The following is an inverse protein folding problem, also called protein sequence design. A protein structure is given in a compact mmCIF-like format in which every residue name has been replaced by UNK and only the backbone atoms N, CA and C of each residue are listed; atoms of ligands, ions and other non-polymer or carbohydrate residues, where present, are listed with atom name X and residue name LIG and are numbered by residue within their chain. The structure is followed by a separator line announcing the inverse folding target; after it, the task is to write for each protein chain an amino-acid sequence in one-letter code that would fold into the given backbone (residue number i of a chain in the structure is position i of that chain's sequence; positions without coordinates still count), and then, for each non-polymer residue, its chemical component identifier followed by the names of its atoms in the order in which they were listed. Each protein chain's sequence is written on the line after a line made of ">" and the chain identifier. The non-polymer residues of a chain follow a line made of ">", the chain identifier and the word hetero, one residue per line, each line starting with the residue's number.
data_IF_808293449534
#
_entry.id   IF_808293449534
#
_cell.length_a   1.000
_cell.length_b   1.000
_cell.length_c   1.000
_cell.angle_alpha   90.00
_cell.angle_beta   90.00
_cell.angle_gamma   90.00
#
_symmetry.space_group_name_H-M   'P 1'
#
loop_
_entity.id
_entity.type
_entity.pdbx_description
1 polymer ?
#
# COMPACT_ATOMS: atom_id res chain seq x y z
N UNK A 1 26.63 -17.90 73.69
CA UNK A 1 26.78 -17.12 71.81
C UNK A 1 25.77 -18.35 71.10
N UNK A 2 24.77 -17.65 70.83
CA UNK A 2 24.46 -18.13 69.86
C UNK A 2 22.30 -17.53 69.76
N UNK A 3 22.53 -16.11 68.66
CA UNK A 3 21.43 -15.46 68.19
C UNK A 3 20.31 -17.00 67.54
N UNK A 4 19.48 -16.74 67.29
CA UNK A 4 18.52 -17.86 66.62
C UNK A 4 17.38 -16.81 66.04
N UNK A 5 17.92 -16.53 64.73
CA UNK A 5 17.19 -15.78 64.23
C UNK A 5 15.56 -16.18 63.53
N UNK A 6 14.45 -15.71 63.74
CA UNK A 6 12.83 -16.04 62.83
C UNK A 6 13.27 -15.95 61.21
N UNK A 7 13.09 -16.93 60.79
CA UNK A 7 12.89 -16.59 58.64
C UNK A 7 11.54 -16.30 59.20
N UNK A 8 10.90 -15.40 58.84
CA UNK A 8 9.44 -14.82 58.15
C UNK A 8 9.20 -15.39 56.59
N UNK A 9 8.59 -16.26 56.13
CA UNK A 9 8.54 -17.02 54.85
C UNK A 9 7.37 -16.11 54.28
N UNK A 10 7.96 -14.96 53.48
CA UNK A 10 7.13 -14.31 52.93
C UNK A 10 6.79 -15.24 51.35
N UNK A 11 5.28 -15.57 51.01
CA UNK A 11 4.62 -15.72 50.17
C UNK A 11 4.61 -14.96 48.87
N UNK A 12 5.37 -14.71 47.70
CA UNK A 12 5.43 -13.94 46.68
C UNK A 12 4.38 -14.64 46.28
N UNK A 13 2.98 -13.81 46.19
CA UNK A 13 2.03 -14.26 45.09
C UNK A 13 2.45 -13.59 43.66
N UNK A 14 2.69 -14.45 42.29
CA UNK A 14 3.30 -13.82 41.07
C UNK A 14 1.84 -14.16 40.85
N UNK A 15 1.81 -12.96 40.19
CA UNK A 15 0.48 -12.33 39.35
C UNK A 15 0.92 -12.59 37.98
N UNK A 16 0.17 -13.78 37.36
CA UNK A 16 0.46 -13.94 35.98
C UNK A 16 -1.23 -13.30 34.83
N UNK A 17 -0.42 -12.00 34.66
CA UNK A 17 -1.30 -11.42 33.87
C UNK A 17 -1.34 -12.30 32.66
N UNK A 18 -2.15 -13.47 32.19
CA UNK A 18 -2.08 -14.03 31.06
C UNK A 18 -2.43 -13.10 29.85
N UNK A 19 -1.70 -12.82 29.33
CA UNK A 19 -2.53 -12.72 27.69
C UNK A 19 -3.68 -13.23 27.36
N UNK A 20 -4.87 -12.98 27.02
CA UNK A 20 -5.96 -13.24 26.45
C UNK A 20 -5.29 -13.42 24.98
N UNK A 21 -5.12 -14.89 25.01
CA UNK A 21 -4.17 -15.39 23.30
C UNK A 21 -5.31 -15.14 22.96
N UNK A 22 -5.61 -14.30 21.56
CA UNK A 22 -6.60 -14.11 20.70
C UNK A 22 -6.42 -14.97 19.70
N UNK A 23 -7.46 -16.71 19.83
CA UNK A 23 -7.56 -17.93 19.58
C UNK A 23 -7.93 -17.24 17.94
N UNK A 24 -7.17 -17.78 16.77
CA UNK A 24 -7.72 -17.04 15.19
C UNK A 24 -8.28 -18.18 15.19
N UNK A 25 -9.84 -18.22 14.66
CA UNK A 25 -10.67 -19.35 14.36
C UNK A 25 -10.26 -20.25 13.50
N UNK A 26 -9.94 -21.53 13.56
CA UNK A 26 -10.23 -22.64 12.62
C UNK A 26 -10.71 -22.17 11.04
N UNK A 27 -10.14 -22.78 10.41
CA UNK A 27 -10.57 -22.29 8.85
C UNK A 27 -10.95 -23.67 7.51
N UNK A 28 -10.23 -24.53 8.29
CA UNK A 28 -9.64 -26.12 7.43
C UNK A 28 -10.75 -26.70 6.94
N UNK A 29 -12.32 -26.93 7.28
CA UNK A 29 -13.31 -27.48 7.20
C UNK A 29 -14.11 -26.07 6.62
N UNK A 30 -13.91 -25.03 5.72
CA UNK A 30 -14.46 -24.28 5.19
C UNK A 30 -14.35 -24.51 4.18
N UNK A 31 -15.29 -23.79 2.87
CA UNK A 31 -14.95 -23.54 1.28
C UNK A 31 -14.97 -22.31 0.87
N UNK A 32 -14.13 -21.92 0.29
CA UNK A 32 -14.12 -20.45 -0.57
C UNK A 32 -15.48 -20.85 -1.75
N UNK A 33 -16.64 -19.93 -1.41
CA UNK A 33 -17.69 -19.17 -2.51
C UNK A 33 -17.08 -18.94 -3.58
N UNK A 34 -16.59 -19.59 -5.14
CA UNK A 34 -15.55 -19.35 -6.04
C UNK A 34 -16.56 -18.86 -6.81
N UNK A 35 -16.47 -17.77 -7.47
CA UNK A 35 -17.16 -16.84 -8.91
C UNK A 35 -17.21 -17.00 -10.18
N UNK A 36 -15.75 -16.61 -10.84
CA UNK A 36 -15.41 -16.53 -11.98
C UNK A 36 -13.78 -16.94 -11.78
N UNK A 37 -13.14 -17.89 -12.99
CA UNK A 37 -13.62 -18.13 -14.51
C UNK A 37 -14.38 -19.47 -13.76
N UNK A 38 -15.71 -19.47 -14.12
CA UNK A 38 -16.71 -20.13 -13.82
C UNK A 38 -15.90 -21.73 -13.95
N UNK A 39 -16.61 -23.06 -13.67
CA UNK A 39 -15.76 -24.70 -13.93
C UNK A 39 -15.92 -24.91 -15.54
N UNK A 40 -14.98 -24.91 -15.98
CA UNK A 40 -15.40 -25.83 -17.38
C UNK A 40 -15.32 -24.87 -18.25
N UNK A 41 -14.86 -23.14 -17.88
CA UNK A 41 -14.70 -21.99 -18.97
C UNK A 41 -14.23 -22.16 -20.37
N UNK A 42 -14.78 -21.90 -21.03
CA UNK A 42 -14.52 -21.94 -22.94
C UNK A 42 -13.98 -20.29 -23.23
N UNK A 43 -13.43 -20.11 -23.54
CA UNK A 43 -13.05 -18.34 -23.45
C UNK A 43 -12.13 -18.01 -24.99
N UNK A 44 -12.13 -17.03 -25.74
CA UNK A 44 -11.04 -16.55 -26.52
C UNK A 44 -11.08 -15.25 -25.85
N UNK A 45 -11.10 -15.06 -24.77
CA UNK A 45 -10.80 -13.59 -24.19
C UNK A 45 -9.20 -13.61 -22.86
N UNK A 46 -8.15 -13.13 -23.63
CA UNK A 46 -6.41 -13.59 -23.14
C UNK A 46 -6.75 -13.25 -21.33
N UNK A 47 -7.36 -12.19 -20.85
CA UNK A 47 -7.45 -11.64 -19.24
C UNK A 47 -8.77 -12.03 -19.14
N UNK A 48 -8.00 -13.07 -17.70
CA UNK A 48 -9.34 -13.54 -16.96
C UNK A 48 -9.13 -12.89 -15.42
N UNK A 49 -10.63 -12.11 -15.01
CA UNK A 49 -10.65 -12.42 -13.61
C UNK A 49 -10.74 -13.26 -12.62
N UNK A 50 -10.12 -14.05 -11.66
CA UNK A 50 -10.09 -14.95 -10.25
C UNK A 50 -11.03 -14.06 -9.50
N UNK A 51 -12.32 -14.44 -9.42
CA UNK A 51 -12.87 -13.95 -8.20
C UNK A 51 -13.58 -14.55 -7.36
N UNK A 52 -13.86 -14.10 -6.08
CA UNK A 52 -15.07 -15.35 -4.97
C UNK A 52 -15.11 -14.34 -4.14
N UNK A 53 -16.30 -14.53 -3.44
CA UNK A 53 -16.78 -14.00 -1.95
C UNK A 53 -15.40 -14.23 -0.79
N UNK A 54 -15.86 -13.45 0.07
CA UNK A 54 -14.78 -13.04 1.00
C UNK A 54 -14.97 -14.14 1.73
N UNK A 55 -14.03 -15.05 2.68
CA UNK A 55 -14.23 -15.72 3.51
C UNK A 55 -14.03 -15.30 4.59
N UNK A 56 -14.78 -15.63 5.98
CA UNK A 56 -14.88 -15.11 6.96
C UNK A 56 -13.30 -15.56 7.51
N UNK A 57 -12.81 -14.94 8.61
CA UNK A 57 -11.44 -15.09 9.29
C UNK A 57 -9.88 -15.97 8.37
N UNK A 58 -10.44 -15.75 7.04
CA UNK A 58 -9.56 -15.19 5.43
C UNK A 58 -8.89 -14.21 6.16
N UNK A 59 -7.43 -14.55 6.34
CA UNK A 59 -6.63 -12.89 6.12
C UNK A 59 -6.11 -12.97 4.86
N UNK A 60 -5.86 -13.79 4.17
CA UNK A 60 -5.23 -14.33 2.93
C UNK A 60 -5.58 -15.56 1.91
N UNK A 61 -5.66 -15.28 0.90
CA UNK A 61 -5.98 -16.47 -0.49
C UNK A 61 -4.91 -16.86 -1.51
N UNK A 62 -4.09 -17.80 -1.41
CA UNK A 62 -3.58 -18.58 -2.12
C UNK A 62 -4.01 -19.10 -3.24
N UNK A 63 -3.86 -18.07 -4.20
CA UNK A 63 -4.59 -18.61 -5.81
C UNK A 63 -2.91 -19.33 -6.77
N UNK A 64 -3.43 -20.90 -7.02
CA UNK A 64 -2.77 -21.52 -8.35
C UNK A 64 -3.36 -21.63 -9.62
N UNK A 65 -2.35 -21.55 -10.23
CA UNK A 65 -2.75 -22.00 -12.07
C UNK A 65 -2.04 -22.94 -12.26
N UNK A 66 -2.18 -23.88 -12.87
CA UNK A 66 -1.58 -24.72 -13.64
C UNK A 66 -1.77 -25.24 -15.46
N UNK A 67 -1.18 -25.53 -16.40
CA UNK A 67 -1.39 -25.95 -17.27
C UNK A 67 -0.57 -27.27 -17.48
N UNK A 68 -1.42 -28.56 -17.65
CA UNK A 68 -3.07 -28.03 -18.06
C UNK A 68 -3.68 -28.57 -16.85
N UNK A 69 -3.47 -29.32 -15.86
CA UNK A 69 -4.35 -30.02 -14.76
C UNK A 69 -3.30 -30.42 -13.49
N UNK A 70 -3.74 -30.37 -12.16
CA UNK A 70 -3.14 -30.47 -11.33
C UNK A 70 -2.70 -31.96 -10.97
N UNK A 71 -3.54 -32.83 -11.63
CA UNK A 71 -3.28 -34.12 -11.59
C UNK A 71 -2.01 -34.75 -12.52
N UNK A 72 -1.55 -33.81 -14.13
CA UNK A 72 -0.82 -34.24 -15.31
C UNK A 72 0.38 -32.30 -15.20
N UNK A 73 0.53 -32.01 -14.04
CA UNK A 73 0.89 -30.35 -14.38
C UNK A 73 2.48 -30.65 -15.22
N UNK A 74 2.06 -29.57 -16.59
CA UNK A 74 3.57 -29.41 -17.57
C UNK A 74 4.19 -28.21 -17.25
N UNK A 75 3.08 -26.92 -16.41
CA UNK A 75 3.42 -25.99 -16.41
C UNK A 75 3.11 -25.18 -15.21
N UNK A 76 3.63 -25.33 -14.09
CA UNK A 76 3.32 -24.16 -12.83
C UNK A 76 3.13 -22.18 -13.86
N UNK A 77 1.70 -21.84 -13.65
CA UNK A 77 1.42 -20.35 -14.52
C UNK A 77 1.76 -19.90 -13.39
N UNK A 78 1.04 -19.85 -11.79
CA UNK A 78 1.45 -18.71 -11.21
C UNK A 78 1.32 -19.82 -9.89
N UNK A 79 1.91 -19.28 -8.67
CA UNK A 79 1.26 -19.47 -7.32
C UNK A 79 1.47 -18.07 -6.50
N UNK A 80 0.73 -17.68 -5.89
CA UNK A 80 0.86 -16.39 -5.29
C UNK A 80 -0.62 -16.19 -3.80
N UNK A 81 0.28 -15.37 -3.03
CA UNK A 81 -0.65 -15.43 -1.95
C UNK A 81 -1.23 -13.57 -1.51
N UNK A 82 -2.43 -13.59 -1.99
CA UNK A 82 -2.96 -12.64 -2.18
C UNK A 82 -3.95 -11.67 -0.94
N UNK A 83 -4.30 -10.59 -0.52
CA UNK A 83 -5.49 -10.39 0.20
C UNK A 83 -6.82 -10.03 0.12
N UNK A 84 -6.63 -9.76 -1.96
CA UNK A 84 -8.00 -8.92 -1.94
C UNK A 84 -8.82 -10.38 -2.34
N UNK A 85 -10.01 -10.50 -2.67
CA UNK A 85 -11.11 -11.65 -3.67
C UNK A 85 -11.11 -11.44 -5.07
N UNK A 86 -10.37 -10.36 -5.66
CA UNK A 86 -9.79 -10.36 -7.24
C UNK A 86 -8.86 -10.51 -7.36
N UNK A 87 -8.25 -11.10 -8.46
CA UNK A 87 -6.85 -11.09 -9.34
C UNK A 87 -7.33 -11.30 -10.53
N UNK A 88 -6.19 -10.30 -11.16
CA UNK A 88 -6.91 -10.42 -13.36
C UNK A 88 -4.87 -10.87 -13.61
N UNK A 89 -5.41 -11.82 -14.53
CA UNK A 89 -4.03 -12.52 -15.00
C UNK A 89 -4.54 -12.65 -16.45
N UNK A 90 -3.54 -11.82 -17.67
CA UNK A 90 -3.48 -12.27 -18.78
C UNK A 90 -2.62 -13.44 -19.26
N UNK A 91 -3.20 -14.60 -19.44
CA UNK A 91 -3.35 -15.99 -19.66
C UNK A 91 -2.95 -16.22 -21.38
N UNK A 92 -2.10 -16.95 -21.65
CA UNK A 92 -1.53 -17.20 -22.81
C UNK A 92 -2.68 -18.13 -23.14
N UNK A 93 -3.23 -18.69 -24.85
CA UNK A 93 -4.20 -19.88 -25.00
C UNK A 93 -3.84 -21.15 -24.49
N UNK A 94 -4.19 -22.05 -24.09
CA UNK A 94 -4.63 -23.10 -23.55
C UNK A 94 -5.23 -23.61 -22.89
N UNK A 95 -5.02 -24.76 -22.29
CA UNK A 95 -6.27 -25.96 -21.46
C UNK A 95 -5.03 -25.14 -20.26
N UNK A 96 -5.75 -24.83 -18.74
CA UNK A 96 -5.61 -24.81 -17.71
C UNK A 96 -6.57 -25.22 -16.23
N UNK A 97 -6.03 -25.60 -15.49
CA UNK A 97 -6.66 -25.73 -13.99
C UNK A 97 -6.23 -24.54 -12.97
N UNK A 98 -6.72 -23.86 -12.77
CA UNK A 98 -6.27 -23.16 -11.12
C UNK A 98 -7.39 -23.25 -9.97
N UNK A 99 -6.76 -23.44 -8.46
CA UNK A 99 -7.23 -23.55 -7.94
C UNK A 99 -7.12 -22.34 -6.45
N UNK A 100 -8.51 -21.83 -5.69
CA UNK A 100 -8.38 -20.62 -4.41
C UNK A 100 -8.06 -21.67 -3.11
N UNK A 101 -7.73 -21.06 -2.17
CA UNK A 101 -7.77 -21.71 -0.79
C UNK A 101 -7.64 -20.11 -0.38
N UNK A 102 -8.55 -20.25 1.41
CA UNK A 102 -7.96 -18.99 2.48
C UNK A 102 -7.50 -19.50 3.11
N UNK A 103 -6.57 -18.51 3.34
CA UNK A 103 -5.24 -18.59 4.33
C UNK A 103 -5.07 -17.68 5.70
N UNK A 104 -5.30 -18.15 7.36
CA UNK A 104 -5.29 -16.69 8.08
C UNK A 104 -4.04 -18.03 8.87
N UNK A 105 -3.52 -17.35 10.22
CA UNK A 105 -2.61 -17.70 11.13
C UNK A 105 -2.48 -18.89 12.10
N UNK A 106 -3.89 -19.46 11.70
CA UNK A 106 -3.55 -20.96 12.49
C UNK A 106 -3.87 -21.83 11.99
N UNK A 107 -4.30 -21.77 10.15
CA UNK A 107 -5.17 -22.76 9.55
C UNK A 107 -5.23 -22.32 7.97
N UNK A 108 -5.33 -23.26 6.95
CA UNK A 108 -5.82 -22.77 5.73
C UNK A 108 -7.25 -23.75 5.06
N UNK A 109 -8.12 -23.35 4.36
CA UNK A 109 -9.43 -24.05 3.58
C UNK A 109 -9.25 -25.01 3.26
N UNK A 110 -9.75 -25.90 2.45
CA UNK A 110 -9.81 -26.66 1.53
C UNK A 110 -9.45 -25.66 -0.30
N UNK A 111 -8.89 -26.11 -1.23
CA UNK A 111 -8.90 -25.78 -2.36
C UNK A 111 -10.27 -25.97 -2.80
N UNK A 112 -10.75 -25.17 -3.53
CA UNK A 112 -11.51 -24.86 -4.71
C UNK A 112 -11.13 -25.10 -5.90
N UNK A 113 -11.25 -25.96 -7.00
CA UNK A 113 -10.27 -26.04 -8.05
C UNK A 113 -11.40 -26.42 -8.99
N UNK A 114 -11.30 -25.40 -10.12
CA UNK A 114 -11.84 -25.33 -11.53
C UNK A 114 -10.67 -25.49 -12.79
N UNK A 115 -11.59 -25.75 -14.10
CA UNK A 115 -10.81 -25.84 -15.07
C UNK A 115 -10.99 -24.02 -16.38
N UNK A 116 -10.14 -24.21 -17.06
CA UNK A 116 -10.44 -23.11 -18.26
C UNK A 116 -9.97 -23.61 -19.38
N UNK A 117 -10.74 -23.08 -20.78
CA UNK A 117 -9.50 -23.22 -21.64
C UNK A 117 -9.61 -21.45 -22.67
N UNK A 118 -8.75 -21.37 -22.73
CA UNK A 118 -8.30 -20.24 -23.80
C UNK A 118 -8.35 -20.71 -24.82
N UNK A 119 -9.11 -20.28 -25.70
CA UNK A 119 -8.77 -19.94 -27.30
C UNK A 119 -8.07 -19.11 -28.04
N UNK A 120 -7.10 -19.39 -28.77
CA UNK A 120 -6.55 -18.18 -29.52
C UNK A 120 -7.75 -17.45 -30.64
N UNK A 121 -7.09 -16.36 -30.50
CA UNK A 121 -7.79 -15.18 -31.22
C UNK A 121 -7.30 -14.01 -31.66
N UNK A 122 -7.97 -13.10 -32.51
CA UNK A 122 -6.98 -11.56 -32.62
C UNK A 122 -6.70 -10.75 -31.86
N UNK A 123 -5.83 -10.26 -32.32
CA UNK A 123 -4.79 -9.24 -31.32
C UNK A 123 -6.05 -8.36 -30.87
N UNK A 124 -6.82 -7.71 -32.21
CA UNK A 124 -7.59 -6.57 -31.89
C UNK A 124 -9.00 -6.66 -30.71
N UNK A 125 -9.35 -8.22 -30.56
CA UNK A 125 -10.07 -8.17 -29.46
C UNK A 125 -9.66 -8.37 -27.72
N UNK A 126 -8.14 -8.14 -27.93
CA UNK A 126 -7.36 -8.18 -27.01
C UNK A 126 -7.25 -7.12 -25.62
N UNK A 127 -6.85 -7.13 -24.67
CA UNK A 127 -6.37 -5.91 -24.04
C UNK A 127 -4.91 -6.19 -23.12
N UNK A 128 -4.40 -5.19 -22.63
CA UNK A 128 -3.28 -5.54 -22.00
C UNK A 128 -3.47 -5.25 -20.42
N UNK A 129 -2.56 -6.37 -19.46
CA UNK A 129 -2.77 -6.19 -18.00
C UNK A 129 -1.75 -5.45 -17.95
N UNK A 130 -1.97 -4.03 -17.30
CA UNK A 130 -1.06 -3.12 -16.43
C UNK A 130 -0.58 -3.80 -15.16
N UNK A 131 0.89 -3.59 -14.60
CA UNK A 131 1.26 -4.58 -13.30
C UNK A 131 1.77 -3.07 -12.74
N UNK A 132 2.46 -1.93 -13.63
CA UNK A 132 2.94 -1.00 -12.73
C UNK A 132 2.36 0.45 -13.66
N UNK A 133 3.55 1.65 -12.90
CA UNK A 133 2.70 1.52 -11.55
C UNK A 133 1.11 1.31 -11.09
N UNK A 134 0.70 1.14 -9.68
CA UNK A 134 -0.49 1.32 -9.00
C UNK A 134 -1.55 2.57 -9.62
N UNK A 135 -2.87 2.08 -9.69
CA UNK A 135 -3.59 2.72 -9.90
C UNK A 135 -3.50 3.99 -9.38
N UNK A 136 -4.01 5.46 -9.22
CA UNK A 136 -3.58 6.39 -8.01
C UNK A 136 -2.23 6.41 -6.97
N UNK A 137 -1.55 6.45 -7.69
CA UNK A 137 0.26 6.37 -7.03
C UNK A 137 -0.25 7.67 -6.88
N UNK A 138 0.99 7.73 -5.87
CA UNK A 138 1.53 9.49 -5.40
C UNK A 138 3.45 9.05 -4.95
N UNK A 139 3.54 9.88 -5.61
CA UNK A 139 5.37 9.57 -5.72
C UNK A 139 5.70 10.50 -5.79
N UNK A 140 6.92 10.75 -4.66
CA UNK A 140 7.86 11.81 -4.55
C UNK A 140 9.49 11.61 -5.17
N UNK A 141 9.11 10.25 -6.47
CA UNK A 141 10.49 10.14 -7.04
C UNK A 141 10.05 10.90 -8.73
N UNK A 142 10.90 11.07 -9.27
CA UNK A 142 10.54 11.87 -10.47
C UNK A 142 10.83 9.90 -11.42
N UNK A 143 11.32 9.63 -11.18
CA UNK A 143 11.60 8.36 -11.89
C UNK A 143 10.20 6.84 -11.56
N UNK A 144 9.61 6.75 -12.99
CA UNK A 144 8.68 6.14 -13.03
C UNK A 144 8.77 4.78 -14.39
N UNK A 145 8.66 3.60 -13.52
CA UNK A 145 8.81 2.04 -14.21
C UNK A 145 7.28 2.57 -14.72
N UNK A 146 7.16 1.96 -15.75
CA UNK A 146 5.50 1.16 -16.45
C UNK A 146 6.02 0.18 -16.75
N UNK A 147 4.87 -0.93 -16.54
CA UNK A 147 5.42 -2.36 -16.53
C UNK A 147 3.81 -3.05 -16.60
N UNK A 148 3.42 -4.09 -17.46
CA UNK A 148 2.92 -4.71 -18.01
C UNK A 148 3.05 -6.40 -18.32
N UNK A 149 1.76 -7.03 -18.22
CA UNK A 149 2.20 -8.36 -18.72
C UNK A 149 2.49 -8.38 -20.32
N UNK A 150 3.36 -10.00 -20.93
CA UNK A 150 3.02 -10.41 -22.37
C UNK A 150 1.44 -10.16 -22.46
N UNK A 151 1.32 -9.86 -24.03
CA UNK A 151 0.13 -10.48 -24.49
C UNK A 151 0.67 -11.63 -25.83
N UNK A 152 0.25 -12.75 -25.73
CA UNK A 152 -0.53 -13.44 -26.54
C UNK A 152 0.09 -13.15 -28.17
N UNK A 153 0.74 -13.13 -29.53
CA UNK A 153 0.43 -12.64 -30.32
C UNK A 153 1.33 -11.04 -30.85
N UNK A 154 1.74 -10.59 -29.62
CA UNK A 154 2.42 -9.27 -29.75
C UNK A 154 3.70 -9.23 -29.93
N UNK A 155 4.19 -8.15 -30.89
CA UNK A 155 5.79 -8.33 -31.30
C UNK A 155 6.07 -7.13 -30.38
N UNK A 156 5.61 -6.22 -30.01
CA UNK A 156 6.12 -4.63 -29.77
C UNK A 156 4.84 -3.98 -29.19
N UNK A 157 4.83 -3.04 -27.98
CA UNK A 157 3.85 -2.53 -27.24
C UNK A 157 4.23 -0.91 -27.32
N UNK A 158 2.35 -0.48 -27.57
CA UNK A 158 2.95 0.87 -27.34
C UNK A 158 2.59 1.63 -26.12
N UNK A 159 3.41 2.61 -25.18
CA UNK A 159 3.15 3.20 -24.21
C UNK A 159 2.40 5.07 -24.76
N UNK A 160 1.83 4.79 -24.15
CA UNK A 160 1.60 6.61 -23.93
C UNK A 160 0.88 7.05 -22.83
N UNK A 161 1.89 7.95 -22.45
CA UNK A 161 1.46 9.08 -20.81
C UNK A 161 1.12 10.46 -21.41
N UNK A 162 0.10 10.91 -20.63
CA UNK A 162 -0.24 12.66 -21.08
C UNK A 162 -0.67 12.64 -19.65
N UNK A 163 -0.79 14.38 -19.24
CA UNK A 163 -1.50 14.72 -18.73
C UNK A 163 -2.88 15.56 -18.87
N UNK A 164 -3.89 15.24 -19.88
CA UNK A 164 -4.85 15.59 -20.32
C UNK A 164 -5.77 14.85 -20.84
N UNK A 165 -5.59 13.38 -20.16
CA UNK A 165 -7.13 12.62 -20.34
C UNK A 165 -6.76 12.21 -21.80
N UNK A 166 -5.69 12.47 -22.99
CA UNK A 166 -5.50 12.05 -24.35
C UNK A 166 -6.47 13.13 -25.10
N UNK A 167 -6.98 13.89 -24.88
CA UNK A 167 -7.52 15.08 -25.81
C UNK A 167 -6.52 15.21 -26.58
N UNK A 168 -5.39 15.45 -26.78
CA UNK A 168 -4.36 15.52 -28.04
C UNK A 168 -3.70 14.46 -27.86
N UNK A 169 -3.37 13.42 -29.33
CA UNK A 169 -3.27 12.48 -29.27
C UNK A 169 -1.94 13.06 -29.97
N UNK A 170 -1.31 14.05 -30.61
CA UNK A 170 -0.07 14.89 -30.63
C UNK A 170 0.61 15.65 -29.90
N UNK A 171 0.08 15.33 -28.76
CA UNK A 171 0.56 16.34 -27.56
C UNK A 171 0.65 15.55 -26.42
N UNK A 172 1.26 14.43 -26.20
CA UNK A 172 1.68 13.42 -25.37
C UNK A 172 3.09 13.77 -24.21
N UNK A 173 2.85 13.62 -23.12
CA UNK A 173 3.86 13.30 -22.54
C UNK A 173 5.30 12.31 -22.56
N UNK A 174 4.50 11.50 -23.21
CA UNK A 174 5.26 10.17 -23.88
C UNK A 174 4.62 9.49 -25.34
N UNK A 175 4.98 9.34 -25.90
CA UNK A 175 4.54 8.34 -26.92
C UNK A 175 5.77 7.31 -27.52
N UNK A 176 5.57 6.23 -27.02
CA UNK A 176 7.04 5.08 -27.68
C UNK A 176 6.21 3.90 -28.11
N UNK A 177 7.62 3.40 -28.85
CA UNK A 177 7.10 2.01 -28.61
C UNK A 177 7.98 1.01 -28.50
N UNK A 178 8.15 0.11 -27.97
CA UNK A 178 9.15 -0.86 -27.37
C UNK A 178 8.54 -2.69 -27.52
N UNK A 179 9.55 -3.43 -27.76
CA UNK A 179 9.72 -4.61 -27.16
C UNK A 179 9.50 -5.37 -26.01
N UNK A 180 9.88 -4.67 -25.43
CA UNK A 180 10.46 -4.45 -23.26
C UNK A 180 8.61 -4.64 -23.24
N UNK A 181 8.74 -5.48 -21.53
CA UNK A 181 7.48 -5.55 -20.80
C UNK A 181 7.24 -4.66 -19.98
N UNK A 182 8.36 -3.42 -19.93
CA UNK A 182 8.08 -2.16 -19.45
C UNK A 182 9.04 -0.75 -20.17
N UNK A 183 9.08 0.18 -19.55
CA UNK A 183 9.55 1.24 -19.68
C UNK A 183 9.73 2.41 -18.21
N UNK A 184 10.82 3.07 -18.94
CA UNK A 184 11.60 3.40 -17.50
C UNK A 184 11.46 5.22 -18.13
N UNK A 185 10.84 5.69 -17.22
CA UNK A 185 10.63 7.45 -17.69
C UNK A 185 11.16 8.56 -16.68
N UNK A 186 11.69 9.04 -16.84
CA UNK A 186 12.06 10.41 -16.17
C UNK A 186 11.02 11.66 -15.54
N UNK A 187 10.66 12.10 -14.78
CA UNK A 187 9.50 13.01 -14.96
C UNK A 187 10.20 14.26 -14.72
N UNK A 188 9.80 15.51 -15.29
CA UNK A 188 10.70 17.02 -15.19
C UNK A 188 9.98 18.00 -14.19
N UNK A 189 8.39 17.58 -14.73
CA UNK A 189 7.48 18.67 -14.21
C UNK A 189 6.51 17.60 -13.04
N UNK A 190 5.92 18.18 -11.84
CA UNK A 190 5.37 17.94 -11.47
C UNK A 190 3.87 17.60 -11.78
N UNK A 191 2.93 16.62 -11.26
CA UNK A 191 1.45 16.73 -11.53
C UNK A 191 1.06 15.01 -11.77
N UNK A 192 -0.13 14.94 -12.14
CA UNK A 192 -1.28 14.10 -12.66
C UNK A 192 -0.73 13.56 -14.05
N UNK A 193 -0.56 12.13 -14.13
CA UNK A 193 -0.31 11.87 -15.40
C UNK A 193 -1.13 10.45 -15.62
N UNK A 194 -1.71 10.22 -16.60
CA UNK A 194 -2.45 9.52 -16.76
C UNK A 194 -1.47 8.24 -17.98
N UNK A 195 -1.82 7.13 -18.23
CA UNK A 195 -0.79 5.61 -19.25
C UNK A 195 -2.13 4.74 -19.43
N UNK A 196 -1.69 4.21 -20.83
CA UNK A 196 -2.23 3.68 -21.19
C UNK A 196 -1.17 2.53 -22.19
N UNK A 197 -1.52 1.25 -22.69
CA UNK A 197 -0.26 0.48 -23.12
C UNK A 197 -1.35 -0.71 -23.93
N UNK A 198 -0.85 -0.22 -25.52
CA UNK A 198 -1.47 -1.42 -25.98
C UNK A 198 0.02 -2.37 -27.18
N UNK A 199 -0.86 -3.29 -26.88
CA UNK A 199 0.01 -4.44 -28.08
C UNK A 199 0.32 -4.34 -29.37
N UNK A 200 0.82 -4.33 -29.99
CA UNK A 200 0.70 -4.44 -31.60
C UNK A 200 1.93 -5.40 -32.03
N UNK A 201 1.16 -6.09 -33.50
CA UNK A 201 1.84 -6.69 -34.46
C UNK A 201 2.43 -6.03 -35.23
N UNK A 202 2.62 -6.87 -36.42
CA UNK A 202 2.55 -6.75 -38.09
C UNK A 202 1.39 -6.24 -38.68
N UNK A 203 0.50 -6.50 -38.35
CA UNK A 203 -1.01 -6.75 -38.93
C UNK A 203 -1.79 -5.91 -37.86
N UNK A 204 -2.22 -5.92 -36.73
CA UNK A 204 -3.10 -5.97 -35.49
C UNK A 204 -2.39 -4.74 -34.93
N UNK A 205 -3.70 -4.33 -33.75
CA UNK A 205 -3.10 -3.77 -32.39
C UNK A 205 -4.15 -4.16 -31.87
N UNK A 206 -4.19 -4.48 -30.37
CA UNK A 206 -4.91 -4.53 -29.36
C UNK A 206 -5.46 -3.95 -28.87
N UNK A 207 -6.80 -3.89 -28.29
CA UNK A 207 -7.27 -2.60 -27.56
C UNK A 207 -6.17 -2.31 -26.57
N UNK A 208 -6.61 -0.65 -26.45
CA UNK A 208 -5.50 -0.13 -25.26
C UNK A 208 -6.12 -0.76 -23.72
N UNK A 209 -5.39 -0.88 -22.84
CA UNK A 209 -5.11 -1.12 -21.55
C UNK A 209 -6.54 -0.45 -20.68
N UNK A 210 -6.72 -0.61 -19.59
CA UNK A 210 -7.69 0.44 -18.87
C UNK A 210 -6.58 1.21 -18.43
N UNK A 211 -7.05 2.82 -18.81
CA UNK A 211 -6.56 4.11 -18.24
C UNK A 211 -5.76 3.52 -16.71
N UNK A 212 -4.56 3.77 -16.57
CA UNK A 212 -4.09 4.31 -15.16
C UNK A 212 -3.43 5.47 -14.77
N UNK A 213 -3.82 6.20 -13.97
CA UNK A 213 -2.77 7.28 -13.18
C UNK A 213 -2.14 7.41 -12.36
N UNK A 214 -1.28 8.45 -11.85
CA UNK A 214 -0.50 8.47 -10.84
C UNK A 214 -0.35 9.92 -10.69
N UNK A 215 0.50 10.40 -9.27
CA UNK A 215 0.76 11.63 -9.27
C UNK A 215 2.15 11.47 -9.06
N UNK A 216 3.00 12.97 -9.39
CA UNK A 216 4.39 13.11 -9.24
C UNK A 216 4.49 14.08 -8.86
N UNK A 217 4.46 14.08 -7.28
CA UNK A 217 5.14 15.36 -6.40
C UNK A 217 6.02 15.06 -5.71
N UNK A 218 6.84 16.12 -5.57
CA UNK A 218 8.10 16.22 -5.18
C UNK A 218 8.24 17.36 -4.09
N UNK A 219 7.36 18.26 -3.89
CA UNK A 219 7.13 19.56 -3.28
C UNK A 219 6.24 18.96 -1.73
N UNK A 220 7.17 19.21 -0.60
CA UNK A 220 6.66 18.87 -0.07
C UNK A 220 5.80 20.45 0.97
N UNK A 221 4.23 20.20 2.21
CA UNK A 221 4.11 21.24 2.15
C UNK A 221 4.43 22.41 2.82
N UNK A 222 3.28 24.04 2.72
CA UNK A 222 3.46 24.73 3.74
C UNK A 222 4.28 24.59 4.78
N UNK A 223 5.19 25.59 5.67
CA UNK A 223 5.88 25.75 6.89
C UNK A 223 4.06 25.68 7.53
N UNK A 224 4.34 24.91 9.02
CA UNK A 224 3.27 25.37 9.66
C UNK A 224 3.52 26.13 10.64
N UNK A 225 2.62 26.69 10.90
CA UNK A 225 2.05 27.98 11.87
C UNK A 225 1.99 27.55 13.18
N UNK A 226 2.14 27.76 14.52
CA UNK A 226 2.05 27.57 15.87
C UNK A 226 1.32 28.38 15.95
N UNK A 227 -0.30 27.80 16.79
CA UNK A 227 -1.14 28.54 17.26
C UNK A 227 -0.91 28.52 19.04
N UNK A 228 -0.78 27.67 19.40
CA UNK A 228 -0.95 27.31 21.36
C UNK A 228 0.17 26.50 21.38
N UNK A 229 1.42 26.25 22.09
CA UNK A 229 1.43 27.89 22.96
C UNK A 229 1.76 29.03 22.12
N UNK A 230 1.47 30.57 22.70
CA UNK A 230 2.31 31.27 22.56
C UNK A 230 3.77 31.22 22.74
N UNK A 231 4.78 31.67 22.17
CA UNK A 231 6.40 31.78 22.43
C UNK A 231 6.59 32.45 24.09
N UNK A 232 7.62 31.66 24.67
CA UNK A 232 7.72 31.51 25.83
C UNK A 232 6.19 31.95 26.90
N UNK A 233 5.44 31.29 26.48
CA UNK A 233 4.26 31.56 27.28
C UNK A 233 4.56 30.69 28.74
N UNK A 234 3.75 31.01 29.84
CA UNK A 234 3.71 29.89 31.21
C UNK A 234 2.11 29.31 31.06
N UNK A 235 2.27 28.16 31.05
CA UNK A 235 0.54 27.79 30.78
C UNK A 235 0.52 26.44 31.82
N UNK A 236 -0.45 26.06 32.44
CA UNK A 236 -0.81 24.98 33.39
C UNK A 236 -0.96 23.59 32.60
N UNK A 237 -0.43 22.17 32.90
CA UNK A 237 -1.14 21.25 32.70
C UNK A 237 -2.34 20.49 32.56
N UNK A 238 -2.83 19.73 31.84
CA UNK A 238 -1.83 19.20 30.45
C UNK A 238 -1.90 20.50 29.39
N UNK A 239 -0.92 20.60 28.75
CA UNK A 239 -0.62 21.84 27.66
C UNK A 239 -0.96 21.24 26.31
N UNK A 240 -1.89 22.15 25.49
CA UNK A 240 -2.48 21.53 24.34
C UNK A 240 -1.35 22.18 23.22
N UNK A 241 -0.96 21.92 22.33
CA UNK A 241 0.04 22.25 21.33
C UNK A 241 -0.60 22.25 20.41
N UNK A 242 -1.12 23.09 19.25
CA UNK A 242 -2.03 23.40 18.26
C UNK A 242 -1.10 24.30 17.63
N UNK A 243 -1.61 24.31 16.31
CA UNK A 243 -1.24 24.64 14.56
C UNK A 243 -2.35 24.57 13.79
N UNK A 244 -1.72 25.22 12.16
CA UNK A 244 -2.93 25.39 11.44
C UNK A 244 -2.70 24.12 10.56
N UNK A 245 -4.17 24.03 10.65
CA UNK A 245 -4.18 23.08 9.07
C UNK A 245 -3.76 23.11 7.73
N UNK A 246 -2.87 22.79 7.18
CA UNK A 246 -2.08 22.65 5.61
C UNK A 246 -3.48 21.79 5.10
N UNK A 247 -3.92 22.15 3.38
CA UNK A 247 -4.58 21.38 2.62
C UNK A 247 -3.85 20.62 1.97
N UNK A 248 -2.78 20.68 1.57
CA UNK A 248 -1.63 20.01 1.38
C UNK A 248 -0.78 18.54 2.25
N UNK A 249 -1.17 18.53 3.24
CA UNK A 249 -0.99 17.79 4.61
C UNK A 249 -1.43 16.84 4.65
N UNK A 250 -1.09 15.63 4.57
CA UNK A 250 -1.48 14.42 5.31
C UNK A 250 -1.42 14.01 6.68
N UNK A 251 -0.12 14.14 6.97
CA UNK A 251 -0.14 14.03 8.33
C UNK A 251 1.35 15.29 9.44
N UNK A 252 1.32 15.01 10.32
CA UNK A 252 2.48 15.72 11.30
C UNK A 252 3.26 15.26 12.13
N UNK A 253 4.27 15.35 12.19
CA UNK A 253 5.48 15.29 12.74
C UNK A 253 5.60 16.63 13.94
N UNK A 254 5.45 15.79 15.01
CA UNK A 254 5.60 16.90 16.06
C UNK A 254 6.93 16.53 16.86
N UNK A 255 7.89 17.27 17.35
CA UNK A 255 8.94 17.14 17.60
C UNK A 255 8.75 17.78 19.36
N UNK A 256 9.07 17.45 20.49
CA UNK A 256 9.35 18.22 21.40
C UNK A 256 10.22 17.87 22.22
N UNK A 257 10.90 18.95 23.16
CA UNK A 257 12.75 18.74 23.20
C UNK A 257 12.45 19.73 24.84
N UNK A 258 13.67 19.01 25.25
CA UNK A 258 13.96 19.50 26.72
C UNK A 258 14.51 21.76 26.37
N UNK A 259 15.13 21.95 27.45
CA UNK A 259 15.06 23.62 27.18
C UNK A 259 16.16 23.83 26.06
N UNK A 260 17.60 22.98 25.93
CA UNK A 260 18.24 22.67 25.21
C UNK A 260 17.89 23.12 23.57
N UNK A 261 16.89 22.71 23.09
CA UNK A 261 15.84 23.04 21.98
C UNK A 261 16.81 21.84 20.89
N UNK A 262 17.38 20.83 21.71
CA UNK A 262 17.78 19.17 20.60
C UNK A 262 17.71 17.90 21.48
N UNK A 263 17.51 18.27 22.59
CA UNK A 263 17.06 16.75 22.99
C UNK A 263 16.00 16.49 23.53
N UNK A 264 15.15 15.54 22.57
CA UNK A 264 13.45 14.96 22.62
C UNK A 264 13.58 14.55 24.22
N UNK A 265 12.25 15.29 24.84
CA UNK A 265 11.63 15.45 25.81
C UNK A 265 11.31 13.58 26.10
N UNK A 266 11.14 12.98 25.46
CA UNK A 266 11.30 11.08 25.53
C UNK A 266 11.34 10.88 24.25
N UNK A 267 11.86 9.38 24.59
CA UNK A 267 11.21 8.38 23.36
C UNK A 267 10.82 8.16 22.59
N UNK A 268 8.91 9.00 22.98
CA UNK A 268 7.58 9.10 22.14
C UNK A 268 8.08 10.27 21.13
N UNK A 269 8.89 11.17 21.09
CA UNK A 269 9.00 12.10 20.24
C UNK A 269 10.36 11.87 19.20
N UNK A 270 10.24 11.82 18.06
CA UNK A 270 9.07 12.69 17.02
C UNK A 270 7.87 11.94 17.40
N UNK A 271 6.86 12.25 17.25
CA UNK A 271 5.48 11.53 17.01
C UNK A 271 4.67 12.26 15.55
N UNK A 272 4.36 11.17 15.01
CA UNK A 272 3.47 11.57 13.84
C UNK A 272 2.11 11.20 14.47
N UNK A 273 1.35 12.42 13.68
CA UNK A 273 -0.34 12.36 14.18
C UNK A 273 -0.93 13.01 13.05
N UNK A 274 -2.20 13.03 12.92
CA UNK A 274 -3.30 13.16 11.94
C UNK A 274 -4.23 14.16 11.92
N UNK A 275 -4.34 14.65 13.13
CA UNK A 275 -4.98 15.84 13.89
C UNK A 275 -3.88 16.87 14.11
N UNK A 276 -4.26 18.38 13.99
CA UNK A 276 -3.59 19.66 14.06
C UNK A 276 -3.33 19.91 15.78
N UNK A 277 -3.45 18.82 16.74
CA UNK A 277 -3.08 19.22 17.73
C UNK A 277 -2.31 18.02 18.87
N UNK A 278 -1.50 18.41 19.71
CA UNK A 278 -1.13 17.31 20.63
C UNK A 278 -1.27 17.80 22.19
N UNK A 279 -1.67 16.90 22.87
CA UNK A 279 -1.94 16.95 24.35
C UNK A 279 -0.54 16.87 24.96
N UNK A 280 0.10 17.44 25.57
CA UNK A 280 1.37 17.27 26.21
C UNK A 280 1.28 17.37 27.69
N UNK A 281 1.00 16.29 28.57
CA UNK A 281 0.96 16.20 30.10
C UNK A 281 2.42 15.59 30.30
N UNK A 282 3.29 15.98 30.81
CA UNK A 282 4.51 16.03 31.55
C UNK A 282 5.04 17.68 31.95
N UNK A 283 6.59 17.28 32.52
CA UNK A 283 7.35 18.79 32.70
C UNK A 283 7.00 18.97 34.32
N UNK A 284 8.02 19.50 35.25
CA UNK A 284 7.58 19.92 36.52
C UNK A 284 7.33 21.44 36.26
N UNK A 285 6.76 22.58 37.67
CA UNK A 285 6.68 23.78 37.36
C UNK A 285 8.04 24.20 37.42
N UNK A 286 7.61 25.51 36.46
CA UNK A 286 9.24 25.88 36.10
C UNK A 286 9.74 25.46 35.23
N UNK A 287 9.71 24.08 34.82
CA UNK A 287 10.66 23.66 33.38
C UNK A 287 10.13 24.25 32.22
N UNK A 288 11.21 24.65 31.77
CA UNK A 288 11.40 25.41 30.06
C UNK A 288 11.24 23.95 29.28
N UNK A 289 9.82 23.94 28.27
CA UNK A 289 10.02 22.81 27.18
C UNK A 289 9.95 23.79 25.88
N UNK A 290 10.75 22.89 24.53
CA UNK A 290 10.89 23.32 23.39
C UNK A 290 9.62 22.71 22.65
N UNK A 291 9.24 23.02 21.41
CA UNK A 291 8.26 22.31 20.26
C UNK A 291 8.80 22.77 18.85
N UNK A 292 8.22 22.11 17.93
CA UNK A 292 7.87 22.01 16.66
C UNK A 292 7.38 21.22 15.67
N UNK A 293 6.98 21.82 15.16
CA UNK A 293 5.87 20.57 13.73
C UNK A 293 6.22 21.00 12.81
N UNK A 294 6.82 20.10 11.61
CA UNK A 294 6.52 19.95 10.33
C UNK A 294 5.44 18.87 9.49
N UNK A 295 4.84 18.96 8.49
CA UNK A 295 4.08 18.55 8.04
C UNK A 295 4.73 17.79 6.31
N UNK A 296 3.99 16.66 6.78
CA UNK A 296 3.77 15.45 5.46
C UNK A 296 2.50 15.82 4.26
N UNK A 297 3.46 15.06 3.07
CA UNK A 297 2.10 15.42 2.30
C UNK A 297 1.84 13.70 1.85
N UNK A 298 0.94 13.38 1.09
CA UNK A 298 0.26 12.45 0.57
C UNK A 298 1.37 11.50 -0.56
N UNK A 299 2.60 12.18 -1.41
CA UNK A 299 3.37 11.68 -1.50
C UNK A 299 4.63 11.24 -0.83
N UNK A 300 4.83 11.90 1.01
CA UNK A 300 5.54 11.95 1.45
C UNK A 300 6.38 12.63 1.84
N UNK A 301 6.25 13.90 0.92
CA UNK A 301 7.35 15.02 1.37
C UNK A 301 7.44 15.81 2.35
N UNK A 302 8.02 16.12 2.69
CA UNK A 302 8.36 17.06 3.97
C UNK A 302 7.79 18.29 4.33
N UNK A 303 7.64 19.10 4.37
CA UNK A 303 7.61 20.07 4.88
C UNK A 303 8.46 20.91 5.76
N UNK A 304 8.86 22.72 5.78
CA UNK A 304 9.95 22.70 6.62
C UNK A 304 9.28 22.88 8.38
N UNK A 305 9.95 22.46 8.62
CA UNK A 305 9.72 22.80 10.25
C UNK A 305 9.09 24.10 10.47
N UNK A 306 8.41 24.51 11.50
CA UNK A 306 7.72 25.57 11.92
C UNK A 306 8.76 26.17 12.86
N UNK A 307 8.89 27.06 13.17
CA UNK A 307 9.96 27.94 14.15
C UNK A 307 9.59 27.10 15.33
N UNK A 308 10.59 27.16 15.99
CA UNK A 308 10.73 26.40 17.64
C UNK A 308 9.96 27.21 18.44
N UNK A 309 9.27 27.11 18.96
CA UNK A 309 8.58 27.85 20.22
C UNK A 309 8.87 27.20 21.69
N UNK A 310 8.87 27.62 22.58
CA UNK A 310 9.10 27.61 23.78
C UNK A 310 8.23 27.39 25.24
N UNK A 311 7.64 26.83 25.71
CA UNK A 311 6.53 27.60 26.92
C UNK A 311 7.64 27.35 28.58
N UNK A 312 6.43 27.46 29.54
CA UNK A 312 7.16 27.18 30.92
C UNK A 312 6.49 26.09 31.37
N UNK A 313 6.17 25.25 32.16
CA UNK A 313 5.26 24.87 32.73
C UNK A 313 5.23 25.20 34.15
N UNK A 314 3.89 25.68 34.83
CA UNK A 314 3.33 26.42 35.75
C UNK A 314 3.01 25.25 37.03
#
# INVERSE_FOLDING_TARGET
>A
MRKNINLLMGSILLLLAGCSEFIEPSIENRNIDVLAPANKLETNSYQQTFWWNPMADALFYRLQIVSPKFDSVSKLVLDTLIRTEKFVYTMDPGKYEWRVRGENGSSASSYNTRSLQIFPSSLKDQSIQLTGPANGLYSSKPDVRYEWLKLFGATVYRLQVDNNNFLDENNMTLNVTTDNLGFLQTLTKEGTYQFRVRAENSTENSKWSTVRSFTYDATGPDRVLLNTPLNKQSVSRPVRLTWNRLADAERYEISVYQSDEQTPYSKSYPQMVTSTEHVFDAGNPGETIAWRVRAFDKAGNAGAYSEIRTFTVQ
#
